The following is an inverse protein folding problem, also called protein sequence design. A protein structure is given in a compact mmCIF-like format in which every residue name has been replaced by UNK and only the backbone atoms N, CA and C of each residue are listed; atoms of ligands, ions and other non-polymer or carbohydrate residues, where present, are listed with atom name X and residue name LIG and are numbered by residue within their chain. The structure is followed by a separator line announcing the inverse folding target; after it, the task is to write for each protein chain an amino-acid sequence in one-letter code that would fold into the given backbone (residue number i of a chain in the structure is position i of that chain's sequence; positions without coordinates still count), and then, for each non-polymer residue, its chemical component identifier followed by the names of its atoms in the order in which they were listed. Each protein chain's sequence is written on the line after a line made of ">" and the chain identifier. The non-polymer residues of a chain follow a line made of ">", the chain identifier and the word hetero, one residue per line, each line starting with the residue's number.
data_IF_481619523922
#
_entry.id   IF_481619523922
#
_cell.length_a   1.000
_cell.length_b   1.000
_cell.length_c   1.000
_cell.angle_alpha   90.00
_cell.angle_beta   90.00
_cell.angle_gamma   90.00
#
_symmetry.space_group_name_H-M   'P 1'
#
loop_
_entity.id
_entity.type
_entity.pdbx_description
1 polymer ?
#
# COMPACT_ATOMS: atom_id res chain seq x y z
N UNK A 1 28.93 -35.53 -11.26
CA UNK A 1 27.72 -36.02 -10.49
C UNK A 1 28.59 -35.91 -8.92
N UNK A 2 28.47 -34.77 -7.81
CA UNK A 2 28.31 -34.62 -6.52
C UNK A 2 27.52 -33.80 -6.03
N UNK A 3 27.15 -34.72 -5.30
CA UNK A 3 25.58 -34.30 -4.45
C UNK A 3 26.05 -32.91 -3.66
N UNK A 4 25.03 -32.21 -3.40
CA UNK A 4 24.74 -31.42 -2.74
C UNK A 4 23.32 -31.28 -2.33
N UNK A 5 23.21 -31.35 -0.84
CA UNK A 5 21.89 -31.91 -0.16
C UNK A 5 22.80 -31.80 1.45
N UNK A 6 22.33 -30.96 2.14
CA UNK A 6 22.35 -31.06 3.86
C UNK A 6 23.55 -29.49 4.35
N UNK A 7 23.30 -28.47 3.85
CA UNK A 7 23.23 -27.92 5.09
C UNK A 7 22.90 -26.76 5.00
N UNK A 8 22.23 -25.65 6.06
CA UNK A 8 21.82 -24.94 6.90
C UNK A 8 20.13 -24.62 6.53
N UNK A 9 19.42 -25.92 7.56
CA UNK A 9 18.30 -26.00 7.90
C UNK A 9 17.16 -25.46 9.16
N UNK A 10 18.34 -24.10 9.99
CA UNK A 10 18.19 -23.48 11.31
C UNK A 10 17.43 -21.92 11.20
N UNK A 11 17.21 -21.58 9.42
CA UNK A 11 16.42 -20.39 9.65
C UNK A 11 15.23 -20.23 9.08
N UNK A 12 13.88 -21.47 9.21
CA UNK A 12 13.21 -21.52 8.03
C UNK A 12 11.72 -21.22 8.94
N UNK A 13 11.77 -20.83 10.07
CA UNK A 13 10.63 -21.08 11.52
C UNK A 13 9.54 -19.67 10.46
N UNK A 14 10.55 -18.80 9.87
CA UNK A 14 9.22 -17.53 9.66
C UNK A 14 9.20 -17.27 8.42
N UNK A 15 9.38 -17.78 7.45
CA UNK A 15 8.53 -18.16 5.79
C UNK A 15 7.47 -17.84 6.07
N UNK A 16 6.38 -17.01 5.50
CA UNK A 16 5.08 -17.13 5.57
C UNK A 16 4.82 -18.25 4.48
N UNK A 17 3.67 -19.08 4.56
CA UNK A 17 3.10 -19.98 3.85
C UNK A 17 2.68 -19.04 2.83
N UNK A 18 3.35 -18.97 1.45
CA UNK A 18 3.21 -18.02 0.75
C UNK A 18 2.13 -18.53 -0.33
N UNK A 19 1.52 -19.95 -0.23
CA UNK A 19 0.48 -19.55 -1.11
C UNK A 19 -0.75 -19.65 -0.18
N UNK A 20 -0.81 -19.54 1.01
CA UNK A 20 -1.66 -18.69 2.19
C UNK A 20 -2.53 -17.27 2.50
N UNK A 21 -1.00 -16.88 1.67
CA UNK A 21 -1.00 -15.17 1.69
C UNK A 21 -2.03 -14.75 1.01
N UNK A 22 -2.91 -14.01 1.24
CA UNK A 22 -4.38 -13.32 0.53
C UNK A 22 -4.41 -11.79 0.84
N UNK A 23 -5.01 -11.01 -0.06
CA UNK A 23 -5.32 -9.58 0.45
C UNK A 23 -6.17 -9.32 0.91
N UNK A 24 -6.88 -10.37 1.59
CA UNK A 24 -8.26 -10.04 2.77
C UNK A 24 -7.54 -10.70 3.39
N UNK A 25 -5.82 -11.45 4.05
CA UNK A 25 -5.74 -11.84 5.07
C UNK A 25 -4.70 -10.76 5.45
N UNK A 26 -4.04 -10.22 4.60
CA UNK A 26 -3.23 -8.63 4.88
C UNK A 26 -4.22 -7.35 5.62
N UNK A 27 -5.24 -7.37 5.19
CA UNK A 27 -6.65 -6.44 5.44
C UNK A 27 -6.86 -7.19 6.84
N UNK A 28 -6.93 -7.80 7.46
CA UNK A 28 -7.97 -8.65 8.47
C UNK A 28 -6.27 -8.56 9.89
N UNK A 29 -4.97 -8.64 9.38
CA UNK A 29 -3.64 -8.51 9.94
C UNK A 29 -3.73 -6.78 10.24
N UNK A 30 -4.00 -5.80 9.23
CA UNK A 30 -4.12 -4.68 9.59
C UNK A 30 -4.84 -4.18 10.27
N UNK A 31 -6.15 -4.81 10.31
CA UNK A 31 -7.50 -4.27 10.57
C UNK A 31 -7.45 -4.19 12.70
N UNK A 32 -7.44 -5.63 12.63
CA UNK A 32 -7.42 -6.34 13.77
C UNK A 32 -6.21 -6.53 14.72
N UNK A 33 -5.09 -6.56 14.24
CA UNK A 33 -3.92 -6.20 14.62
C UNK A 33 -3.22 -4.65 15.35
N UNK A 34 -3.82 -3.91 14.61
CA UNK A 34 -2.96 -2.70 14.55
C UNK A 34 -4.55 -1.14 14.66
N UNK A 35 -5.34 -1.51 13.62
CA UNK A 35 -6.51 -0.52 13.55
C UNK A 35 -7.10 -0.09 14.87
N UNK A 36 -7.73 -1.49 15.26
CA UNK A 36 -8.94 -1.38 16.49
C UNK A 36 -8.21 -1.39 17.74
N UNK A 37 -6.98 -1.83 17.67
CA UNK A 37 -6.05 -1.26 19.20
C UNK A 37 -6.40 -0.06 18.98
N UNK A 38 -5.53 0.62 18.18
CA UNK A 38 -5.84 2.35 18.40
C UNK A 38 -6.71 2.69 17.83
N UNK A 39 -7.58 2.71 17.51
CA UNK A 39 -9.22 3.42 17.33
C UNK A 39 -9.86 2.99 18.63
N UNK A 40 -10.37 1.50 18.31
CA UNK A 40 -11.33 1.19 19.76
C UNK A 40 -10.94 0.99 21.03
N UNK A 41 -9.84 0.50 21.06
CA UNK A 41 -9.41 0.74 22.69
C UNK A 41 -9.13 1.41 23.33
N UNK A 42 -7.63 2.16 22.72
CA UNK A 42 -6.92 3.50 22.83
C UNK A 42 -7.49 4.69 22.63
N UNK A 43 -9.06 4.82 21.60
CA UNK A 43 -9.68 5.73 21.40
C UNK A 43 -9.43 6.98 20.44
N UNK A 44 -8.12 6.46 19.93
CA UNK A 44 -7.49 6.99 18.95
C UNK A 44 -7.66 7.91 18.00
N UNK A 45 -7.96 9.04 17.16
CA UNK A 45 -8.20 9.58 15.91
C UNK A 45 -6.63 9.24 15.12
N UNK A 46 -7.13 8.52 13.96
CA UNK A 46 -5.72 8.24 13.02
C UNK A 46 -5.82 8.58 11.54
N UNK A 47 -4.73 8.91 11.12
CA UNK A 47 -4.82 9.36 9.73
C UNK A 47 -3.65 8.05 9.23
N UNK A 48 -4.22 7.36 7.78
CA UNK A 48 -3.86 6.05 7.59
C UNK A 48 -2.89 6.95 6.27
N UNK A 49 -1.37 6.68 6.60
CA UNK A 49 -0.60 7.30 5.16
C UNK A 49 -0.32 5.03 4.91
N UNK A 50 -0.85 4.96 3.36
CA UNK A 50 -0.56 4.07 2.84
C UNK A 50 0.18 3.85 1.34
N UNK A 51 1.14 3.44 0.93
CA UNK A 51 1.87 3.20 -0.23
C UNK A 51 1.54 1.99 -1.03
N UNK A 52 1.51 2.35 -2.38
CA UNK A 52 1.46 1.16 -3.28
C UNK A 52 0.54 0.06 -3.00
N UNK A 53 0.57 -0.96 -2.98
CA UNK A 53 0.00 -2.22 -2.49
C UNK A 53 -0.74 -1.75 -1.31
N UNK A 54 0.08 -1.31 -0.17
CA UNK A 54 -0.57 -1.04 1.23
C UNK A 54 -1.88 -0.11 0.89
N UNK A 55 -1.97 0.39 -0.10
CA UNK A 55 -3.49 1.53 0.13
C UNK A 55 -4.51 0.48 -0.35
N UNK A 56 -4.68 -0.83 -0.77
CA UNK A 56 -5.46 -1.61 -0.94
C UNK A 56 -5.39 -2.13 0.14
N UNK A 57 -4.89 -2.84 1.31
CA UNK A 57 -4.62 -3.34 2.55
C UNK A 57 -5.65 -2.23 3.46
N UNK A 58 -4.81 -1.02 3.39
CA UNK A 58 -5.34 0.22 4.01
C UNK A 58 -6.78 0.24 3.83
N UNK A 59 -7.11 0.61 2.71
CA UNK A 59 -8.87 0.80 2.28
C UNK A 59 -10.07 -0.36 2.75
N UNK A 60 -9.58 -1.80 2.33
CA UNK A 60 -10.08 -2.58 3.14
C UNK A 60 -10.26 -2.82 4.98
N UNK A 61 -8.87 -2.58 5.19
CA UNK A 61 -8.94 -1.84 6.76
C UNK A 61 -9.12 -1.26 7.27
N UNK A 62 -9.69 -0.13 6.87
CA UNK A 62 -10.11 1.18 7.45
C UNK A 62 -11.80 0.97 7.17
N UNK A 63 -12.48 -0.15 6.70
CA UNK A 63 -13.74 0.21 6.37
C UNK A 63 -15.02 0.16 7.51
N UNK A 64 -15.57 0.73 7.78
CA UNK A 64 -16.29 1.22 8.97
C UNK A 64 -15.87 1.49 10.31
N UNK A 65 -14.78 1.96 9.98
CA UNK A 65 -13.86 2.63 11.06
C UNK A 65 -13.37 4.27 10.81
N UNK A 66 -14.65 4.69 10.06
CA UNK A 66 -14.32 6.46 10.08
C UNK A 66 -15.06 6.82 11.66
N UNK A 67 -14.11 7.87 11.70
CA UNK A 67 -14.80 9.03 13.09
C UNK A 67 -15.72 9.32 13.44
N UNK A 68 -16.35 10.02 11.96
CA UNK A 68 -17.76 10.25 11.43
C UNK A 68 -18.91 9.20 11.72
N UNK A 69 -18.38 7.97 11.27
CA UNK A 69 -19.06 6.75 11.48
C UNK A 69 -19.82 6.42 12.55
N UNK A 70 -18.50 6.37 12.97
CA UNK A 70 -17.97 5.65 14.85
C UNK A 70 -18.84 7.04 15.57
N UNK A 71 -18.47 8.22 15.84
CA UNK A 71 -18.94 9.03 16.30
C UNK A 71 -20.51 9.37 16.27
N UNK A 72 -21.39 9.22 15.21
CA UNK A 72 -22.94 9.21 14.90
C UNK A 72 -23.34 8.16 15.73
N UNK A 73 -22.35 6.95 16.38
CA UNK A 73 -23.30 5.67 17.26
C UNK A 73 -22.79 5.98 18.84
N UNK A 74 -21.85 7.07 18.99
CA UNK A 74 -21.14 6.96 20.47
C UNK A 74 -20.44 6.91 20.43
N UNK A 75 -19.49 6.24 19.79
CA UNK A 75 -17.82 5.28 19.87
C UNK A 75 -17.08 6.74 19.75
N UNK A 76 -16.10 6.90 20.70
CA UNK A 76 -14.49 7.46 20.25
C UNK A 76 -13.52 6.57 19.43
N UNK A 77 -13.01 7.53 19.20
CA UNK A 77 -11.39 7.24 18.24
C UNK A 77 -12.43 7.24 16.83
N UNK A 78 -11.13 6.97 15.74
CA UNK A 78 -11.44 6.73 14.24
C UNK A 78 -10.87 7.45 13.48
N UNK A 79 -10.73 6.54 12.40
CA UNK A 79 -9.54 7.22 11.18
C UNK A 79 -10.39 8.49 10.65
N UNK A 80 -9.25 9.51 10.62
CA UNK A 80 -9.90 10.73 10.38
C UNK A 80 -9.45 11.43 8.79
N UNK A 81 -8.41 10.22 8.39
CA UNK A 81 -8.19 10.39 6.82
C UNK A 81 -7.39 9.46 6.21
N UNK A 82 -7.50 9.59 5.06
CA UNK A 82 -6.40 8.48 4.35
C UNK A 82 -5.40 9.17 2.92
N UNK A 83 -4.03 9.05 3.21
CA UNK A 83 -3.37 9.63 1.91
C UNK A 83 -2.21 8.29 1.39
N UNK A 84 -2.83 8.38 0.44
CA UNK A 84 -2.30 7.37 -0.72
C UNK A 84 -1.19 8.27 -1.43
N UNK A 85 0.48 7.41 -1.08
CA UNK A 85 1.48 7.87 -1.79
C UNK A 85 1.66 6.79 -3.23
N UNK A 86 1.42 7.08 -4.45
CA UNK A 86 1.41 6.09 -5.36
C UNK A 86 0.81 5.04 -5.35
N UNK A 87 -0.16 5.43 -4.76
CA UNK A 87 -1.36 4.52 -4.14
C UNK A 87 -2.02 3.73 -5.05
N UNK A 88 -2.20 1.65 -5.02
CA UNK A 88 -3.31 0.87 -5.84
C UNK A 88 -4.28 1.29 -5.26
N UNK A 89 -5.39 1.52 -6.21
CA UNK A 89 -6.68 1.52 -5.96
C UNK A 89 -7.67 0.68 -6.85
N UNK A 90 -8.31 -0.43 -5.74
CA UNK A 90 -8.76 -1.42 -6.38
C UNK A 90 -10.76 -1.45 -5.82
N UNK A 91 -11.28 -1.68 -6.92
CA UNK A 91 -12.61 -2.01 -6.74
C UNK A 91 -13.68 -3.11 -5.48
N UNK A 92 -14.46 -2.71 -4.84
CA UNK A 92 -14.69 -4.24 -3.88
C UNK A 92 -14.64 -5.45 -5.31
N UNK A 93 -14.41 -5.97 -4.57
CA UNK A 93 -14.36 -7.74 -5.08
C UNK A 93 -13.29 -7.77 -6.38
N UNK A 94 -12.21 -7.29 -6.46
CA UNK A 94 -10.99 -6.54 -7.28
C UNK A 94 -10.03 -7.04 -6.63
N UNK A 95 -9.20 -7.72 -7.05
CA UNK A 95 -7.21 -7.88 -7.16
C UNK A 95 -6.81 -6.74 -7.86
N UNK A 96 -5.55 -6.41 -7.54
CA UNK A 96 -4.57 -5.90 -8.09
C UNK A 96 -4.15 -6.33 -9.83
N UNK A 97 -4.18 -7.78 -9.93
CA UNK A 97 -4.06 -8.19 -10.83
C UNK A 97 -4.78 -7.90 -11.93
N UNK A 98 -5.85 -8.03 -11.50
CA UNK A 98 -7.37 -7.48 -12.20
C UNK A 98 -7.74 -6.07 -12.62
N UNK A 99 -7.25 -5.51 -11.76
CA UNK A 99 -7.15 -3.97 -11.98
C UNK A 99 -6.21 -3.55 -12.87
N UNK A 100 -5.07 -4.42 -13.54
CA UNK A 100 -3.75 -4.23 -14.20
C UNK A 100 -4.39 -4.93 -15.58
N UNK A 101 -5.27 -5.52 -15.65
CA UNK A 101 -5.43 -6.29 -16.89
C UNK A 101 -5.37 -8.01 -17.12
N UNK A 102 -5.26 -8.47 -15.92
CA UNK A 102 -4.82 -9.67 -15.33
C UNK A 102 -3.74 -10.22 -16.28
N UNK A 103 -2.45 -9.36 -16.57
CA UNK A 103 -1.26 -9.97 -17.02
C UNK A 103 -0.24 -9.50 -15.40
N UNK A 104 0.66 -10.26 -15.79
CA UNK A 104 1.60 -9.43 -14.15
C UNK A 104 2.66 -8.94 -15.33
N UNK A 105 3.15 -7.68 -14.53
CA UNK A 105 3.88 -6.69 -14.86
C UNK A 105 5.27 -7.55 -14.76
N UNK A 106 5.88 -7.29 -16.26
CA UNK A 106 6.89 -8.28 -16.81
C UNK A 106 8.41 -8.55 -15.64
N UNK A 107 8.33 -6.67 -14.73
CA UNK A 107 9.63 -6.63 -13.82
C UNK A 107 9.43 -7.87 -12.39
N UNK A 108 7.79 -8.65 -12.46
CA UNK A 108 7.51 -8.90 -11.75
C UNK A 108 8.36 -10.39 -11.19
N UNK A 109 9.35 -10.58 -10.91
CA UNK A 109 10.07 -12.16 -10.85
C UNK A 109 9.19 -13.49 -9.66
N UNK A 110 8.58 -14.08 -10.38
CA UNK A 110 8.21 -15.15 -9.19
C UNK A 110 9.02 -16.51 -9.24
N UNK A 111 9.45 -16.87 -7.82
CA UNK A 111 10.33 -18.19 -7.30
C UNK A 111 9.81 -19.11 -7.39
N UNK A 112 10.15 -21.22 -7.31
CA UNK A 112 9.35 -21.65 -7.00
C UNK A 112 8.27 -21.64 -6.24
N UNK A 113 8.16 -21.06 -5.35
CA UNK A 113 7.08 -21.11 -4.10
C UNK A 113 5.94 -20.38 -4.31
N UNK A 114 6.28 -19.29 -5.31
CA UNK A 114 4.89 -18.51 -5.56
C UNK A 114 5.51 -17.02 -4.56
N UNK A 115 6.92 -16.63 -4.39
CA UNK A 115 6.76 -15.39 -4.35
C UNK A 115 7.64 -14.63 -5.23
N UNK A 116 7.05 -12.96 -5.58
CA UNK A 116 7.35 -12.21 -6.25
C UNK A 116 8.71 -11.45 -5.70
N UNK A 117 9.51 -11.04 -6.40
CA UNK A 117 10.47 -9.51 -6.12
C UNK A 117 10.31 -9.04 -7.55
N UNK A 118 10.26 -7.72 -7.57
CA UNK A 118 10.76 -7.07 -8.62
C UNK A 118 12.50 -6.75 -8.95
N UNK A 119 12.26 -6.94 -10.73
CA UNK A 119 13.60 -7.01 -11.07
C UNK A 119 13.54 -6.01 -12.53
N UNK A 120 14.66 -5.52 -12.93
CA UNK A 120 15.39 -4.68 -11.91
C UNK A 120 15.29 -3.64 -11.29
N UNK A 121 14.92 -4.16 -9.41
CA UNK A 121 14.23 -3.18 -8.34
C UNK A 121 15.07 -1.80 -8.78
N UNK A 122 16.65 -1.79 -9.12
CA UNK A 122 17.08 -0.43 -9.35
C UNK A 122 16.11 0.58 -9.66
N UNK A 123 15.87 0.16 -11.46
CA UNK A 123 15.09 0.52 -12.70
C UNK A 123 13.54 0.79 -12.37
N UNK A 124 13.15 0.05 -11.32
CA UNK A 124 11.62 -0.15 -11.25
C UNK A 124 11.46 0.70 -10.07
N UNK A 125 11.68 0.29 -8.93
CA UNK A 125 11.28 1.00 -7.46
C UNK A 125 12.46 2.13 -6.82
N UNK A 126 13.54 2.13 -7.84
CA UNK A 126 14.45 3.03 -6.94
C UNK A 126 15.16 3.87 -8.19
N UNK A 127 14.05 4.21 -9.01
CA UNK A 127 14.82 4.96 -10.60
C UNK A 127 15.30 6.10 -9.85
N UNK A 128 14.60 6.72 -9.14
CA UNK A 128 14.67 7.79 -9.03
C UNK A 128 16.13 8.47 -7.83
N UNK A 129 16.54 7.51 -6.83
CA UNK A 129 17.23 7.10 -6.25
C UNK A 129 18.65 7.33 -6.15
N UNK A 130 20.11 7.79 -4.82
CA UNK A 130 21.02 7.88 -5.58
C UNK A 130 21.54 6.57 -5.70
N UNK A 131 22.54 6.37 -7.10
CA UNK A 131 22.54 5.35 -7.75
C UNK A 131 23.97 4.63 -6.29
N UNK A 132 24.67 5.69 -5.45
CA UNK A 132 25.86 4.97 -5.03
C UNK A 132 25.05 4.20 -3.55
N UNK A 133 23.18 4.11 -3.41
CA UNK A 133 22.71 3.26 -2.53
C UNK A 133 22.02 2.40 -3.36
N UNK A 134 22.36 1.98 -4.84
CA UNK A 134 21.31 0.52 -5.36
C UNK A 134 21.76 -0.62 -4.71
N UNK A 135 23.23 -0.84 -3.96
CA UNK A 135 23.21 -1.87 -4.06
C UNK A 135 22.49 -2.43 -2.20
N UNK A 136 22.49 -1.28 -1.63
CA UNK A 136 21.86 -1.08 -0.33
C UNK A 136 20.47 -1.34 -0.51
N UNK A 137 19.97 -0.67 -1.40
CA UNK A 137 18.19 -1.20 -1.74
C UNK A 137 17.92 -1.85 -2.36
N UNK A 138 18.43 -2.71 -3.49
CA UNK A 138 18.65 -4.00 -3.67
C UNK A 138 18.66 -4.96 -2.89
N UNK A 139 19.52 -5.21 -1.88
CA UNK A 139 19.48 -5.35 -0.36
C UNK A 139 18.64 -5.52 0.20
N UNK A 140 17.64 -4.67 0.55
CA UNK A 140 16.99 -4.34 1.76
C UNK A 140 15.26 -4.97 0.83
N UNK A 141 15.42 -5.23 -0.87
CA UNK A 141 14.18 -5.83 -1.14
C UNK A 141 13.62 -7.02 -0.46
N UNK A 142 12.85 -7.50 -0.18
CA UNK A 142 12.05 -8.56 0.66
C UNK A 142 10.96 -9.45 -0.38
N UNK A 143 10.72 -10.66 -0.43
CA UNK A 143 9.93 -11.04 -1.50
C UNK A 143 8.50 -10.91 -0.83
N UNK A 144 7.70 -10.29 -2.05
CA UNK A 144 6.03 -9.88 -1.52
C UNK A 144 5.41 -11.52 -2.03
N UNK A 145 4.33 -12.19 -1.06
CA UNK A 145 3.46 -13.25 -1.78
C UNK A 145 3.19 -12.82 -2.54
N UNK A 146 2.92 -13.79 -3.89
CA UNK A 146 2.07 -13.22 -4.64
C UNK A 146 0.73 -13.12 -5.14
N UNK A 147 0.32 -14.82 -4.38
CA UNK A 147 -0.98 -14.85 -4.11
C UNK A 147 -2.16 -13.21 -3.54
N UNK A 148 -1.24 -12.57 -2.53
CA UNK A 148 -1.87 -11.20 -2.15
C UNK A 148 -2.67 -10.41 -3.68
N UNK A 149 -1.33 -10.41 -4.69
CA UNK A 149 -1.96 -9.42 -5.82
C UNK A 149 -2.75 -10.01 -6.42
N UNK A 150 -3.53 -11.25 -6.38
CA UNK A 150 -4.29 -12.29 -7.21
C UNK A 150 -5.52 -12.37 -6.74
N UNK A 151 -5.65 -12.37 -5.30
CA UNK A 151 -6.84 -12.29 -4.34
C UNK A 151 -7.82 -11.05 -4.52
N UNK A 152 -9.32 -11.21 -4.19
CA UNK A 152 -9.44 -10.01 -4.25
C UNK A 152 -10.13 -9.28 -2.92
N UNK A 153 -9.78 -8.06 -3.27
CA UNK A 153 -9.70 -7.09 -2.01
C UNK A 153 -11.29 -7.08 -1.26
N UNK A 154 -11.54 -6.84 0.15
CA UNK A 154 -13.07 -5.90 0.11
C UNK A 154 -13.34 -4.29 0.10
N UNK A 155 -14.32 -4.65 0.25
CA UNK A 155 -15.16 -3.28 0.12
C UNK A 155 -14.22 -2.19 0.59
N UNK A 156 -13.50 -1.21 -0.36
CA UNK A 156 -12.71 -0.23 -0.07
C UNK A 156 -13.36 0.92 1.46
N UNK A 157 -12.34 1.56 2.15
CA UNK A 157 -12.82 2.43 2.88
C UNK A 157 -13.19 3.84 2.00
N UNK A 158 -12.34 4.22 1.15
CA UNK A 158 -12.14 5.49 0.48
C UNK A 158 -13.21 5.41 -0.59
N UNK A 159 -14.06 4.59 -0.68
CA UNK A 159 -15.10 4.95 -0.95
C UNK A 159 -16.50 5.82 -0.40
N UNK A 160 -16.00 5.48 0.52
CA UNK A 160 -17.35 6.26 1.86
C UNK A 160 -17.69 7.02 1.50
N UNK A 161 -18.89 7.88 1.87
CA UNK A 161 -18.88 9.45 2.23
C UNK A 161 -18.27 10.54 3.02
N UNK A 162 -17.89 9.20 4.36
CA UNK A 162 -17.62 9.57 5.65
C UNK A 162 -15.70 10.13 5.36
N UNK A 163 -15.13 9.68 4.38
CA UNK A 163 -14.01 10.68 3.88
C UNK A 163 -14.41 11.45 2.85
N UNK A 164 -15.58 12.23 2.64
CA UNK A 164 -15.70 13.71 1.61
C UNK A 164 -14.51 14.21 2.41
N UNK A 165 -13.71 14.71 1.56
CA UNK A 165 -12.37 16.24 1.87
C UNK A 165 -11.81 15.41 3.12
N UNK A 166 -11.31 13.91 2.96
CA UNK A 166 -10.24 13.68 3.58
C UNK A 166 -9.42 12.27 2.81
N UNK A 167 -9.84 12.49 1.76
CA UNK A 167 -8.78 11.75 0.95
C UNK A 167 -7.43 12.43 0.24
N UNK A 168 -6.50 12.11 0.19
CA UNK A 168 -5.07 12.52 -0.37
C UNK A 168 -4.40 11.65 -1.32
N UNK A 169 -3.39 12.20 -2.10
CA UNK A 169 -3.11 11.35 -3.24
C UNK A 169 -1.79 12.13 -3.75
N UNK A 170 -0.41 11.31 -3.28
CA UNK A 170 0.75 12.05 -3.77
C UNK A 170 0.89 10.85 -5.20
N UNK A 171 0.96 11.75 -6.05
CA UNK A 171 0.97 10.76 -7.30
C UNK A 171 2.88 11.16 -7.57
N UNK A 172 3.28 10.12 -7.94
CA UNK A 172 4.71 10.24 -8.76
C UNK A 172 4.74 10.39 -9.89
N UNK A 173 5.46 11.36 -10.29
CA UNK A 173 4.95 11.70 -11.79
C UNK A 173 6.43 10.61 -12.43
N UNK A 174 7.52 10.61 -12.04
CA UNK A 174 8.38 9.64 -13.04
C UNK A 174 8.65 8.06 -12.34
N UNK A 175 7.62 7.50 -11.65
CA UNK A 175 7.18 6.38 -11.35
C UNK A 175 7.32 4.84 -12.12
N UNK A 176 8.34 4.56 -12.26
CA UNK A 176 8.15 3.25 -13.06
C UNK A 176 7.65 1.87 -12.96
N UNK A 177 7.32 1.15 -11.51
CA UNK A 177 6.47 0.80 -11.00
C UNK A 177 4.83 0.80 -11.34
N UNK A 178 4.49 2.07 -11.07
CA UNK A 178 3.04 2.18 -10.86
C UNK A 178 3.00 3.44 -12.24
N UNK A 179 3.11 3.60 -13.37
CA UNK A 179 3.45 4.83 -14.02
C UNK A 179 2.34 5.86 -14.13
N UNK A 180 2.25 7.15 -14.14
CA UNK A 180 1.21 8.57 -13.68
C UNK A 180 -0.09 7.98 -14.57
N UNK A 181 0.07 7.36 -16.06
CA UNK A 181 -1.11 6.82 -16.55
C UNK A 181 -1.83 6.04 -15.56
N UNK A 182 -1.29 5.22 -15.17
CA UNK A 182 -1.57 4.19 -14.26
C UNK A 182 -2.94 4.35 -13.11
N UNK A 183 -2.23 5.19 -12.61
CA UNK A 183 -2.35 6.13 -11.16
C UNK A 183 -3.75 7.14 -11.42
N UNK A 184 -3.44 7.54 -12.44
CA UNK A 184 -4.54 8.35 -13.07
C UNK A 184 -6.07 7.83 -13.18
N UNK A 185 -5.59 6.30 -13.79
CA UNK A 185 -6.60 5.47 -13.97
C UNK A 185 -7.84 4.93 -12.90
N UNK A 186 -6.54 4.42 -11.90
CA UNK A 186 -7.15 4.37 -10.49
C UNK A 186 -7.35 5.36 -9.80
N UNK A 187 -7.12 6.54 -9.72
CA UNK A 187 -8.01 7.81 -9.43
C UNK A 187 -9.25 8.07 -10.11
N UNK A 188 -9.38 7.90 -11.64
CA UNK A 188 -10.70 7.94 -12.38
C UNK A 188 -11.40 7.04 -12.17
N UNK A 189 -11.25 5.88 -12.00
CA UNK A 189 -12.33 4.40 -11.58
C UNK A 189 -12.49 4.60 -10.31
N UNK A 190 -11.74 5.37 -9.53
CA UNK A 190 -12.47 5.93 -8.18
C UNK A 190 -13.78 6.31 -7.87
N UNK A 191 -14.15 7.11 -8.71
CA UNK A 191 -15.35 7.83 -8.93
C UNK A 191 -15.26 8.89 -7.53
N UNK A 192 -14.65 9.33 -6.83
CA UNK A 192 -14.66 10.01 -5.51
C UNK A 192 -13.69 11.19 -5.82
N UNK A 193 -13.73 12.46 -4.69
CA UNK A 193 -12.84 13.71 -5.30
C UNK A 193 -11.51 13.39 -4.05
N UNK A 194 -10.21 13.38 -4.64
CA UNK A 194 -9.38 13.19 -3.83
C UNK A 194 -9.02 14.53 -4.14
N UNK A 195 -7.89 14.93 -2.74
CA UNK A 195 -6.66 15.93 -2.93
C UNK A 195 -5.53 15.51 -3.65
N UNK A 196 -5.09 15.92 -4.80
CA UNK A 196 -3.73 15.05 -5.34
C UNK A 196 -2.98 16.10 -5.26
N UNK A 197 -1.57 16.04 -5.21
CA UNK A 197 -0.43 16.62 -5.25
C UNK A 197 0.66 15.85 -6.02
N UNK A 198 1.31 16.08 -6.81
CA UNK A 198 2.18 15.77 -7.95
C UNK A 198 3.78 16.00 -7.45
N UNK A 199 4.56 14.92 -7.16
CA UNK A 199 5.92 15.24 -6.68
C UNK A 199 6.54 14.24 -7.66
N UNK A 200 7.65 14.96 -8.17
CA UNK A 200 8.43 14.58 -9.36
C UNK A 200 9.29 13.41 -8.59
N UNK A 201 8.88 12.34 -8.70
CA UNK A 201 9.73 11.46 -7.72
C UNK A 201 9.40 10.39 -8.49
N UNK A 202 10.55 9.16 -8.24
CA UNK A 202 10.27 7.25 -8.50
C UNK A 202 9.24 7.03 -7.28
N UNK A 203 9.27 5.47 -7.37
CA UNK A 203 8.00 4.36 -6.97
C UNK A 203 8.61 5.15 -5.13
N UNK A 204 9.54 5.31 -4.82
CA UNK A 204 10.16 5.36 -3.45
C UNK A 204 10.40 6.69 -3.14
N UNK A 205 9.41 8.04 -2.93
CA UNK A 205 9.76 9.57 -2.77
C UNK A 205 9.95 9.34 -1.10
N UNK A 206 9.64 8.25 0.22
CA UNK A 206 10.34 8.20 1.30
C UNK A 206 11.53 7.66 1.18
N UNK A 207 12.38 7.63 0.31
CA UNK A 207 13.65 7.15 -0.15
C UNK A 207 14.55 8.59 -0.73
N UNK A 208 13.81 8.74 -2.18
CA UNK A 208 14.62 9.57 -2.71
C UNK A 208 14.27 11.26 -1.74
N UNK A 209 13.36 11.42 -2.09
CA UNK A 209 12.88 13.04 -1.14
C UNK A 209 12.30 12.97 0.08
N UNK A 210 12.30 11.90 1.35
CA UNK A 210 12.11 12.39 2.17
C UNK A 210 11.03 13.25 2.83
N UNK A 211 11.97 14.58 3.09
CA UNK A 211 11.57 15.89 2.94
C UNK A 211 10.36 16.24 2.48
N UNK A 212 9.98 15.73 1.44
CA UNK A 212 9.24 16.74 0.27
C UNK A 212 7.87 15.59 0.52
N UNK A 213 7.74 14.76 0.62
CA UNK A 213 7.07 13.86 0.95
C UNK A 213 6.47 14.17 2.35
N UNK A 214 6.59 14.50 3.53
CA UNK A 214 6.88 14.80 4.64
C UNK A 214 5.96 15.75 5.12
N UNK A 215 6.37 17.03 4.13
CA UNK A 215 5.61 18.17 3.67
C UNK A 215 4.37 17.93 3.48
N UNK A 216 4.14 17.39 2.40
CA UNK A 216 2.87 17.51 2.09
C UNK A 216 1.99 16.11 2.95
N UNK A 217 2.44 15.04 3.76
CA UNK A 217 1.39 14.66 4.42
C UNK A 217 1.48 15.12 5.63
N UNK A 218 1.84 16.66 6.10
CA UNK A 218 2.00 16.94 7.05
C UNK A 218 0.96 18.23 7.00
N UNK A 219 0.64 18.54 5.98
CA UNK A 219 -0.58 19.22 5.15
C UNK A 219 -1.24 18.98 5.17
N UNK A 220 -1.54 17.64 4.67
CA UNK A 220 -3.12 16.77 4.37
C UNK A 220 -3.28 16.72 5.94
N UNK A 221 -2.18 16.25 6.67
CA UNK A 221 -3.19 15.76 7.94
C UNK A 221 -3.25 17.19 9.07
N UNK A 222 -2.98 18.39 8.74
CA UNK A 222 -3.56 19.89 9.04
C UNK A 222 -4.86 19.56 8.66
N UNK A 223 -4.90 19.71 7.64
CA UNK A 223 -5.90 20.08 6.74
C UNK A 223 -7.19 18.84 7.32
N UNK A 224 -6.72 17.66 7.55
CA UNK A 224 -8.13 16.42 7.73
C UNK A 224 -8.86 16.94 9.40
N UNK A 225 -7.31 16.91 10.37
CA UNK A 225 -7.77 17.55 11.16
C UNK A 225 -8.76 19.14 11.92
N UNK A 226 -8.58 19.91 10.99
CA UNK A 226 -9.46 20.83 11.06
C UNK A 226 -10.67 21.07 10.29
N UNK A 227 -11.23 19.82 9.91
CA UNK A 227 -12.79 19.88 9.33
C UNK A 227 -13.61 18.90 10.53
#
# INVERSE_FOLDING_TARGET
>A
MLNMDAENDMGRNNRPRVTAATCAGDISSLRDGILRPLIEEQQKDVIILAHSYGAIVASGAAKGLEKKTRSSQGQAGGAIGLIYVAGNIVLDNESLGESLGGTSPPFIKLDKVGLALTEPATDILYNDCDPGRAAELSSSLIPHAYSAFQTRSTAPAWADAAFDGRRAYVRTLDDHCNPVFVQDLWLEKSKVQWDVVDLKTGHMPFVSQPAALAAEVIKFAKGFVAL
#
